data_IF_799370362122
#
_entry.id   IF_799370362122
#
_cell.length_a   1.000
_cell.length_b   1.000
_cell.length_c   1.000
_cell.angle_alpha   90.00
_cell.angle_beta   90.00
_cell.angle_gamma   90.00
#
_symmetry.space_group_name_H-M   'P 1'
#
loop_
_entity.id
_entity.type
_entity.pdbx_description
1 polymer ?
#
# COMPACT_ATOMS: atom_id res chain seq x y z
N UNK A 1 25.13 -0.56 20.29
CA UNK A 1 24.84 -1.17 19.86
C UNK A 1 24.90 -1.25 18.01
N UNK A 2 24.26 -0.28 17.73
CA UNK A 2 23.69 0.02 16.51
C UNK A 2 24.96 1.06 15.36
N UNK A 3 25.25 1.74 16.81
CA UNK A 3 27.22 2.56 15.96
C UNK A 3 28.36 1.39 15.44
N UNK A 4 28.08 0.45 16.43
CA UNK A 4 29.12 -0.57 16.16
C UNK A 4 29.45 -1.25 14.56
N UNK A 5 27.64 -1.54 14.17
CA UNK A 5 27.68 -2.13 13.15
C UNK A 5 27.82 -0.88 12.03
N UNK A 6 27.41 -0.05 11.59
CA UNK A 6 28.23 1.00 10.88
C UNK A 6 29.09 1.26 10.40
N UNK A 7 30.10 1.19 11.86
CA UNK A 7 31.88 1.43 11.64
C UNK A 7 32.25 -0.17 11.00
N UNK A 8 31.32 -1.32 11.75
CA UNK A 8 32.23 -2.05 10.71
C UNK A 8 32.02 -2.28 9.66
N UNK A 9 30.72 -1.84 9.04
CA UNK A 9 30.49 -1.58 7.12
C UNK A 9 31.37 -0.63 6.78
N UNK A 10 31.62 0.26 7.62
CA UNK A 10 32.95 1.17 6.52
C UNK A 10 34.01 0.93 7.13
N UNK A 11 34.72 -0.41 7.95
CA UNK A 11 35.90 -1.09 7.78
C UNK A 11 36.29 -1.62 6.34
N UNK A 12 35.27 -2.62 5.87
CA UNK A 12 34.97 -3.20 4.53
C UNK A 12 34.58 -2.43 3.34
N UNK A 13 34.57 -0.44 3.62
CA UNK A 13 34.22 -0.06 1.95
C UNK A 13 33.06 0.55 2.06
N UNK A 14 31.99 -0.18 3.21
CA UNK A 14 30.60 0.46 3.30
C UNK A 14 30.62 1.76 3.71
N UNK A 15 29.93 2.73 3.05
CA UNK A 15 30.24 4.03 3.87
C UNK A 15 29.26 3.91 4.86
N UNK A 16 28.99 4.90 5.78
CA UNK A 16 28.22 5.78 6.59
C UNK A 16 27.45 6.65 6.12
N UNK A 17 26.46 6.56 6.39
CA UNK A 17 25.02 7.73 5.86
C UNK A 17 24.57 8.21 7.30
N UNK A 18 24.23 9.22 7.78
CA UNK A 18 23.45 9.91 8.50
C UNK A 18 22.32 10.18 8.24
N UNK A 19 21.86 10.10 7.04
CA UNK A 19 20.27 10.62 6.61
C UNK A 19 19.96 9.67 5.36
N UNK A 20 19.26 8.58 6.23
CA UNK A 20 19.31 7.80 5.13
C UNK A 20 18.05 8.02 4.12
N UNK A 21 17.15 9.44 4.26
CA UNK A 21 16.31 9.47 3.49
C UNK A 21 16.77 10.51 2.40
N UNK A 22 18.16 11.20 2.65
CA UNK A 22 18.68 11.99 1.79
C UNK A 22 18.98 11.93 0.12
N UNK A 23 18.36 10.51 -0.51
CA UNK A 23 18.76 10.06 -1.35
C UNK A 23 19.78 9.04 -1.65
N UNK A 24 20.63 9.31 -0.81
CA UNK A 24 21.74 8.12 -1.04
C UNK A 24 21.48 6.69 -0.47
N UNK A 25 21.50 5.61 -1.65
CA UNK A 25 20.79 4.43 -1.39
C UNK A 25 22.15 3.27 -1.24
N UNK A 26 23.54 3.54 -1.35
CA UNK A 26 24.27 3.12 -1.11
C UNK A 26 25.03 2.92 0.35
N UNK A 27 24.92 2.25 1.29
CA UNK A 27 25.80 2.56 2.58
C UNK A 27 24.79 2.04 3.47
N UNK A 28 25.58 2.07 5.00
CA UNK A 28 25.02 1.61 6.05
C UNK A 28 24.50 2.74 7.07
N UNK A 29 23.46 2.77 7.25
CA UNK A 29 22.78 3.54 8.26
C UNK A 29 21.75 2.78 9.53
N UNK A 30 21.70 3.66 10.38
CA UNK A 30 20.37 3.39 11.27
C UNK A 30 18.81 3.82 10.95
N UNK A 31 18.18 2.64 10.40
CA UNK A 31 17.06 2.82 10.04
C UNK A 31 16.10 3.71 10.70
N UNK A 32 15.36 4.87 10.63
CA UNK A 32 14.64 5.72 11.63
C UNK A 32 13.07 4.61 12.06
N UNK A 33 12.85 4.71 13.31
CA UNK A 33 11.89 4.14 13.40
C UNK A 33 10.69 5.43 13.24
N UNK A 34 8.89 5.15 12.82
CA UNK A 34 7.90 5.97 12.97
C UNK A 34 7.76 5.90 14.91
N UNK A 35 8.42 6.74 15.49
CA UNK A 35 8.04 5.92 17.21
C UNK A 35 8.06 7.99 17.70
N UNK A 36 6.78 7.82 18.44
CA UNK A 36 7.25 9.45 19.09
C UNK A 36 8.47 9.31 19.91
N UNK A 37 9.25 9.99 20.84
CA UNK A 37 10.09 9.49 21.48
C UNK A 37 9.86 10.27 22.76
N UNK A 38 8.63 10.56 23.15
CA UNK A 38 8.25 11.37 24.71
C UNK A 38 7.82 9.86 24.99
N UNK A 39 6.74 8.91 24.91
CA UNK A 39 6.39 8.03 25.31
C UNK A 39 6.25 6.47 24.58
N UNK A 40 7.69 6.60 23.48
CA UNK A 40 8.04 5.58 22.74
C UNK A 40 6.85 4.64 22.44
N UNK A 41 5.13 5.37 21.70
CA UNK A 41 4.25 4.94 21.12
C UNK A 41 4.44 5.03 19.47
N UNK A 42 4.45 4.02 19.02
CA UNK A 42 4.19 4.39 17.27
C UNK A 42 3.57 6.21 17.17
N UNK A 43 4.16 6.51 15.88
CA UNK A 43 3.38 8.00 15.73
C UNK A 43 2.69 7.39 14.47
N UNK A 44 1.67 7.91 14.19
CA UNK A 44 0.85 7.69 12.47
C UNK A 44 0.14 9.34 12.50
N UNK A 45 -0.78 8.49 11.57
CA UNK A 45 -1.08 10.36 11.11
C UNK A 45 -2.22 10.71 11.73
N UNK A 46 -3.19 9.73 12.82
CA UNK A 46 -4.28 10.24 13.94
C UNK A 46 -3.28 10.61 15.22
N UNK A 47 -2.64 9.85 15.14
CA UNK A 47 -1.49 10.39 16.41
C UNK A 47 -1.21 11.49 16.60
N UNK A 48 -0.82 12.00 15.57
CA UNK A 48 0.16 13.46 14.49
C UNK A 48 -1.01 14.50 14.63
N UNK A 49 -1.82 13.82 13.89
CA UNK A 49 -2.72 15.12 12.77
C UNK A 49 -3.99 15.31 13.74
N UNK A 50 -4.50 14.39 14.63
CA UNK A 50 -5.96 14.54 14.73
C UNK A 50 -6.10 14.76 16.52
N UNK A 51 -5.34 13.38 17.07
CA UNK A 51 -5.38 13.46 18.59
C UNK A 51 -4.87 14.85 19.33
N UNK A 52 -3.82 15.56 18.57
CA UNK A 52 -3.06 16.81 18.97
C UNK A 52 -3.84 17.55 18.85
N UNK A 53 -5.12 17.92 18.07
CA UNK A 53 -5.55 19.19 17.76
C UNK A 53 -6.75 19.44 18.41
N UNK A 54 -7.03 20.92 18.74
CA UNK A 54 -8.66 20.90 18.84
C UNK A 54 -9.39 20.62 18.21
N UNK A 55 -11.00 19.96 18.89
CA UNK A 55 -11.94 19.65 17.77
C UNK A 55 -12.22 20.61 17.05
N UNK A 56 -12.41 20.04 16.34
CA UNK A 56 -13.06 21.11 14.13
C UNK A 56 -14.45 20.62 14.39
N UNK A 57 -15.24 21.46 14.53
CA UNK A 57 -16.66 21.58 14.14
C UNK A 57 -17.37 21.11 12.84
N UNK A 58 -16.42 21.51 11.45
CA UNK A 58 -16.45 20.94 10.46
C UNK A 58 -15.58 19.74 9.74
N UNK A 59 -15.08 19.17 11.19
CA UNK A 59 -14.42 17.97 11.16
C UNK A 59 -14.82 16.58 11.32
N UNK A 60 -15.84 15.92 10.57
CA UNK A 60 -16.52 14.66 10.81
C UNK A 60 -15.37 13.05 10.69
N UNK A 61 -15.63 12.64 11.43
CA UNK A 61 -14.31 10.97 11.45
C UNK A 61 -15.67 10.16 11.28
N UNK A 62 -15.90 8.91 10.62
CA UNK A 62 -16.78 7.92 10.65
C UNK A 62 -15.89 6.63 10.46
N UNK A 63 -16.10 5.75 11.91
CA UNK A 63 -14.83 4.92 12.00
C UNK A 63 -16.06 3.77 11.77
N UNK A 64 -15.44 2.83 11.64
CA UNK A 64 -16.44 1.28 10.87
C UNK A 64 -16.91 1.56 9.74
N UNK A 65 -16.76 2.37 8.89
CA UNK A 65 -17.73 2.57 7.56
C UNK A 65 -16.82 2.00 6.33
N UNK A 66 -16.91 1.26 5.49
CA UNK A 66 -16.35 1.03 4.33
C UNK A 66 -16.86 2.11 3.29
N UNK A 67 -15.66 2.27 2.55
CA UNK A 67 -16.29 3.44 1.12
C UNK A 67 -16.60 1.99 0.24
N UNK A 68 -18.08 2.25 -0.27
CA UNK A 68 -18.05 1.42 -1.83
C UNK A 68 -17.78 1.68 -2.90
N UNK A 69 -17.94 3.26 -3.26
CA UNK A 69 -17.81 3.68 -4.83
C UNK A 69 -18.12 5.66 -4.80
N UNK A 70 -17.77 5.89 -5.17
CA UNK A 70 -17.82 7.46 -5.15
C UNK A 70 -19.06 7.65 -6.56
N UNK A 71 -19.74 8.77 -6.77
CA UNK A 71 -20.68 8.93 -7.86
C UNK A 71 -20.34 9.90 -8.97
N UNK A 72 -20.32 10.25 -9.94
CA UNK A 72 -20.65 11.80 -11.19
C UNK A 72 -21.46 12.14 -11.16
N UNK A 73 -21.41 12.90 -11.48
CA UNK A 73 -22.45 14.18 -11.72
C UNK A 73 -23.07 14.25 -13.47
N UNK A 74 -24.87 13.54 -13.42
CA UNK A 74 -25.16 13.16 -14.35
C UNK A 74 -24.96 14.18 -15.70
N UNK A 75 -24.63 15.51 -15.31
CA UNK A 75 -24.39 17.00 -16.03
C UNK A 75 -23.23 17.42 -16.00
N UNK A 76 -22.06 17.93 -16.70
CA UNK A 76 -21.60 18.98 -16.72
C UNK A 76 -21.23 19.79 -18.24
N UNK A 77 -21.02 21.25 -17.69
CA UNK A 77 -21.62 21.86 -19.20
C UNK A 77 -20.32 21.83 -20.10
N UNK A 78 -19.12 21.66 -19.13
CA UNK A 78 -17.70 21.05 -20.21
C UNK A 78 -17.43 20.01 -20.53
N UNK A 79 -18.16 18.55 -20.28
CA UNK A 79 -18.11 17.43 -20.88
C UNK A 79 -17.18 16.69 -19.74
N UNK A 80 -16.85 17.63 -18.31
CA UNK A 80 -15.45 16.96 -17.64
C UNK A 80 -16.72 16.01 -16.90
N UNK A 81 -15.95 14.79 -16.49
CA UNK A 81 -16.92 13.97 -15.17
C UNK A 81 -16.36 14.92 -13.79
N UNK A 82 -16.91 14.92 -13.16
CA UNK A 82 -17.14 15.71 -11.69
C UNK A 82 -17.93 14.83 -10.90
N UNK A 83 -17.05 14.62 -9.55
CA UNK A 83 -17.56 13.73 -8.64
C UNK A 83 -19.00 14.52 -7.61
N UNK A 84 -19.59 13.71 -7.36
CA UNK A 84 -20.92 14.39 -6.86
C UNK A 84 -21.60 13.68 -5.30
N UNK A 85 -20.87 12.85 -5.18
CA UNK A 85 -21.49 12.03 -4.27
C UNK A 85 -20.26 10.56 -3.68
N UNK A 86 -20.40 10.39 -2.71
CA UNK A 86 -19.52 9.03 -2.28
C UNK A 86 -20.65 8.23 -1.24
N UNK A 87 -20.67 6.61 -1.65
CA UNK A 87 -21.45 5.80 -0.97
C UNK A 87 -21.03 4.93 -0.18
N UNK A 88 -21.44 4.70 1.14
CA UNK A 88 -20.23 3.89 1.91
C UNK A 88 -21.64 3.49 3.19
N UNK A 89 -21.13 2.20 3.69
CA UNK A 89 -21.82 1.46 4.40
C UNK A 89 -21.24 0.81 5.45
N UNK A 90 -21.73 0.45 6.81
CA UNK A 90 -21.27 -0.36 8.14
C UNK A 90 -20.79 -1.69 7.99
N UNK A 91 -21.94 -2.30 7.12
CA UNK A 91 -22.12 -3.76 6.84
C UNK A 91 -22.74 -4.02 5.48
N UNK A 92 -23.28 -4.84 5.20
CA UNK A 92 -24.43 -5.50 3.91
C UNK A 92 -25.96 -5.22 4.30
N UNK A 93 -25.73 -5.65 5.83
CA UNK A 93 -27.55 -5.83 6.35
C UNK A 93 -27.60 -3.86 6.99
N UNK A 94 -27.00 -3.13 7.02
CA UNK A 94 -26.69 -1.81 7.77
C UNK A 94 -27.50 -0.69 6.67
N UNK A 95 -27.57 -1.30 5.24
CA UNK A 95 -27.97 -0.12 4.73
C UNK A 95 -26.77 0.61 4.07
N UNK A 96 -26.72 1.19 2.35
CA UNK A 96 -25.83 1.92 2.16
C UNK A 96 -26.20 4.04 2.02
N UNK A 97 -25.19 4.25 2.82
CA UNK A 97 -25.84 5.63 2.83
C UNK A 97 -24.83 6.95 1.94
N UNK A 98 -25.24 7.91 1.47
CA UNK A 98 -24.25 8.87 0.17
C UNK A 98 -24.70 9.75 1.18
N UNK A 99 -23.03 10.94 0.66
CA UNK A 99 -22.42 11.91 1.01
C UNK A 99 -22.13 12.95 -0.25
N UNK A 100 -23.03 13.69 -0.14
CA UNK A 100 -22.85 14.64 -1.28
C UNK A 100 -21.75 15.62 -1.33
N UNK A 101 -20.86 15.88 -2.49
CA UNK A 101 -19.32 16.53 -2.35
C UNK A 101 -19.72 17.70 -2.92
N UNK A 102 -19.32 18.78 -2.19
CA UNK A 102 -19.01 20.12 -2.37
C UNK A 102 -17.98 20.50 -3.32
N UNK A 103 -16.68 20.08 -3.01
CA UNK A 103 -15.58 20.52 -3.72
C UNK A 103 -14.63 19.19 -4.17
N UNK A 104 -14.68 18.39 -3.45
CA UNK A 104 -13.60 17.44 -4.19
C UNK A 104 -13.63 16.08 -3.47
N UNK A 105 -13.20 14.92 -3.62
CA UNK A 105 -12.76 13.56 -3.20
C UNK A 105 -11.52 13.44 -3.02
N UNK A 106 -10.60 12.91 -1.71
CA UNK A 106 -9.55 12.79 -1.76
C UNK A 106 -9.84 10.83 -1.15
N UNK A 107 -9.13 10.07 -2.47
CA UNK A 107 -9.06 8.83 -2.55
C UNK A 107 -7.86 8.52 -1.38
N UNK A 108 -7.90 7.97 -0.08
CA UNK A 108 -6.58 8.01 0.53
C UNK A 108 -6.40 6.15 1.13
N UNK A 109 -7.43 5.20 0.55
CA UNK A 109 -7.30 3.94 0.85
C UNK A 109 -6.39 2.97 0.90
N UNK A 110 -4.92 3.30 0.44
CA UNK A 110 -4.38 2.48 0.12
C UNK A 110 -3.89 2.10 -0.89
N UNK A 111 -2.86 1.09 -1.33
CA UNK A 111 -2.20 0.65 -2.45
C UNK A 111 -3.42 -0.24 -3.12
N UNK A 112 -4.07 -0.97 -1.93
CA UNK A 112 -5.13 -1.85 -3.24
C UNK A 112 -6.44 -1.46 -3.38
N UNK A 113 -6.83 -0.42 -2.36
CA UNK A 113 -8.39 -0.48 -1.67
C UNK A 113 -8.63 0.75 -2.83
N UNK A 114 -7.95 1.93 -2.86
CA UNK A 114 -7.99 2.83 -3.93
C UNK A 114 -8.28 2.77 -5.25
N UNK A 115 -7.63 2.33 -6.23
CA UNK A 115 -8.08 1.42 -7.01
C UNK A 115 -8.67 0.61 -7.64
N UNK A 116 -9.29 -0.20 -6.55
CA UNK A 116 -10.73 -1.13 -6.19
C UNK A 116 -11.83 0.27 -6.07
N UNK A 117 -12.03 0.89 -5.16
CA UNK A 117 -12.77 2.48 -5.32
C UNK A 117 -13.42 3.10 -6.54
N UNK A 118 -11.93 2.82 -6.95
CA UNK A 118 -11.92 3.81 -8.30
C UNK A 118 -12.55 3.15 -9.56
N UNK A 119 -12.31 1.43 -9.72
CA UNK A 119 -12.77 0.53 -10.36
C UNK A 119 -14.59 0.38 -9.93
N UNK A 120 -14.78 0.07 -9.18
CA UNK A 120 -16.01 0.16 -8.75
C UNK A 120 -16.98 1.24 -8.80
N UNK A 121 -15.84 2.75 -9.17
CA UNK A 121 -17.13 4.11 -9.39
C UNK A 121 -16.82 4.05 -11.10
N UNK A 122 -16.52 3.39 -12.03
CA UNK A 122 -16.65 3.00 -13.60
C UNK A 122 -15.06 3.83 -14.16
N UNK A 123 -13.69 3.88 -13.36
CA UNK A 123 -12.76 5.07 -13.40
C UNK A 123 -11.62 3.33 -13.28
N UNK A 124 -11.49 3.19 -14.64
CA UNK A 124 -10.41 2.03 -14.72
C UNK A 124 -10.15 1.56 -16.26
N UNK A 125 -9.14 0.05 -16.37
CA UNK A 125 -9.38 -0.43 -17.61
C UNK A 125 -10.68 -0.79 -18.46
N UNK A 126 -11.00 -0.34 -19.49
CA UNK A 126 -12.32 -1.04 -19.86
C UNK A 126 -12.74 -2.43 -19.67
N UNK A 127 -11.99 -3.45 -20.23
CA UNK A 127 -12.20 -5.17 -20.83
C UNK A 127 -12.01 -5.22 -19.00
N UNK A 128 -11.59 -4.72 -18.01
CA UNK A 128 -11.65 -5.23 -16.32
C UNK A 128 -13.35 -4.58 -16.40
N UNK A 129 -13.20 -3.43 -16.20
CA UNK A 129 -14.95 -2.88 -16.47
C UNK A 129 -15.98 -4.06 -16.38
N UNK A 130 -15.81 -4.00 -18.09
CA UNK A 130 -16.98 -4.46 -18.88
C UNK A 130 -16.76 -6.07 -18.60
N UNK A 131 -15.86 -7.11 -17.89
CA UNK A 131 -15.90 -8.43 -17.58
C UNK A 131 -16.76 -8.33 -16.35
N UNK A 132 -16.21 -6.94 -15.31
CA UNK A 132 -17.21 -7.18 -13.82
C UNK A 132 -18.43 -6.38 -13.79
N UNK A 133 -19.05 -6.35 -15.27
CA UNK A 133 -20.42 -5.66 -15.47
C UNK A 133 -20.38 -4.13 -14.88
N UNK A 134 -19.15 -3.40 -14.67
CA UNK A 134 -19.01 -2.07 -14.09
C UNK A 134 -19.38 -1.38 -15.44
N UNK A 135 -20.18 -0.21 -15.58
CA UNK A 135 -20.61 1.04 -16.62
C UNK A 135 -19.05 1.69 -16.13
N UNK A 136 -18.63 2.06 -17.58
CA UNK A 136 -17.26 3.12 -17.99
C UNK A 136 -17.57 3.77 -17.81
N UNK A 137 -17.41 5.13 -16.56
CA UNK A 137 -17.65 6.17 -17.00
C UNK A 137 -16.20 6.86 -17.19
N UNK A 138 -15.21 6.56 -16.91
CA UNK A 138 -13.85 7.09 -17.51
C UNK A 138 -12.54 5.89 -17.70
N UNK A 139 -12.49 6.12 -18.94
CA UNK A 139 -11.43 4.62 -19.09
C UNK A 139 -9.87 5.16 -18.50
N UNK A 140 -9.32 4.45 -17.93
CA UNK A 140 -8.29 4.76 -17.11
C UNK A 140 -7.10 3.67 -17.08
N UNK A 141 -6.50 3.11 -18.69
CA UNK A 141 -5.66 2.00 -18.37
C UNK A 141 -4.70 1.39 -17.05
N UNK A 142 -4.53 2.58 -16.90
CA UNK A 142 -3.37 2.71 -15.75
C UNK A 142 -3.85 2.32 -14.21
N UNK A 143 -5.05 2.02 -13.95
CA UNK A 143 -5.85 2.06 -12.71
C UNK A 143 -5.68 0.67 -12.28
N UNK A 144 -4.67 0.27 -11.17
CA UNK A 144 -4.54 -0.90 -10.85
C UNK A 144 -3.53 -1.93 -11.82
N UNK A 145 -3.00 -1.37 -12.36
CA UNK A 145 -1.74 -1.97 -13.04
C UNK A 145 -0.36 -1.71 -12.27
N UNK A 146 0.63 -2.37 -12.54
CA UNK A 146 2.24 -2.08 -12.56
C UNK A 146 2.37 -2.01 -10.75
N UNK A 147 1.66 -2.72 -10.23
CA UNK A 147 1.75 -3.05 -8.67
C UNK A 147 3.29 -2.92 -8.32
N UNK A 148 4.03 -2.71 -7.42
CA UNK A 148 5.61 -2.74 -7.35
C UNK A 148 5.54 -2.40 -5.64
N UNK A 149 5.92 -3.59 -5.01
CA UNK A 149 6.38 -3.75 -3.38
C UNK A 149 7.82 -4.17 -3.49
N UNK A 150 8.22 -3.10 -2.36
CA UNK A 150 9.74 -3.77 -1.49
C UNK A 150 9.84 -5.27 -0.81
N UNK A 151 10.85 -6.25 -1.74
CA UNK A 151 11.22 -7.10 -1.49
C UNK A 151 12.37 -6.97 -0.35
N UNK A 152 11.65 -7.17 1.18
CA UNK A 152 12.37 -7.26 1.94
C UNK A 152 12.63 -8.70 2.78
N UNK A 153 13.67 -9.23 2.83
CA UNK A 153 14.04 -10.39 3.31
C UNK A 153 15.18 -9.80 5.01
N UNK A 154 14.43 -10.47 5.93
CA UNK A 154 14.96 -9.94 7.22
C UNK A 154 16.13 -11.50 7.85
N UNK A 155 17.25 -11.26 7.58
CA UNK A 155 18.44 -12.04 8.22
C UNK A 155 18.45 -11.82 9.73
N UNK A 156 17.32 -12.40 10.73
CA UNK A 156 18.03 -12.37 12.46
C UNK A 156 19.04 -13.50 12.33
N UNK A 157 19.63 -12.80 12.85
CA UNK A 157 21.26 -13.25 13.81
C UNK A 157 20.88 -13.95 14.84
N UNK A 158 20.58 -14.70 15.01
CA UNK A 158 20.52 -15.85 16.59
C UNK A 158 22.23 -15.44 16.66
N UNK A 159 22.79 -15.25 17.79
CA UNK A 159 23.93 -14.87 17.93
C UNK A 159 24.33 -15.94 18.32
N UNK A 160 24.70 -16.87 18.15
CA UNK A 160 25.74 -18.20 17.92
C UNK A 160 26.97 -17.88 17.20
N UNK A 161 28.33 -16.99 18.29
CA UNK A 161 29.19 -16.69 17.75
C UNK A 161 30.15 -18.71 17.55
N UNK A 162 29.88 -19.01 16.70
CA UNK A 162 31.59 -18.50 15.70
C UNK A 162 30.78 -19.09 14.43
N UNK A 163 29.37 -18.85 13.84
CA UNK A 163 29.12 -19.19 12.44
C UNK A 163 29.22 -17.80 11.56
N UNK A 164 29.00 -16.79 12.00
CA UNK A 164 29.23 -15.44 11.46
C UNK A 164 29.84 -14.83 10.31
N UNK A 165 31.11 -15.25 10.23
CA UNK A 165 32.17 -15.59 9.22
C UNK A 165 31.58 -15.88 8.01
N UNK A 166 30.85 -16.80 7.48
CA UNK A 166 30.75 -17.71 6.61
C UNK A 166 29.25 -17.49 5.20
N UNK A 167 28.69 -16.38 5.68
CA UNK A 167 27.58 -15.57 5.14
C UNK A 167 27.95 -14.90 4.15
N UNK A 168 28.62 -13.99 4.55
CA UNK A 168 28.80 -12.72 3.56
C UNK A 168 29.60 -12.99 2.28
N UNK A 169 30.02 -14.25 2.00
CA UNK A 169 31.10 -14.39 1.38
C UNK A 169 30.51 -15.21 0.25
N UNK A 170 29.13 -15.95 -0.01
CA UNK A 170 28.46 -16.59 -1.01
C UNK A 170 28.25 -15.44 -1.95
N UNK A 171 28.31 -15.36 -3.63
CA UNK A 171 27.83 -15.02 -4.22
C UNK A 171 26.37 -14.93 -4.12
N UNK A 172 25.63 -13.48 -4.44
CA UNK A 172 23.71 -13.82 -4.81
C UNK A 172 23.65 -14.85 -6.17
N UNK A 173 24.20 -15.82 -6.54
CA UNK A 173 24.07 -16.24 -7.79
C UNK A 173 23.54 -17.75 -7.43
N UNK A 174 23.81 -18.18 -6.21
CA UNK A 174 23.48 -19.53 -5.42
C UNK A 174 21.97 -20.05 -4.57
N UNK A 175 21.78 -18.39 -4.30
CA UNK A 175 20.15 -18.65 -3.94
C UNK A 175 19.23 -18.55 -4.88
N UNK A 176 19.23 -18.10 -6.06
CA UNK A 176 18.46 -17.84 -7.49
C UNK A 176 18.04 -19.34 -8.04
N UNK A 177 19.02 -19.68 -8.07
CA UNK A 177 18.99 -21.60 -8.76
C UNK A 177 18.10 -22.33 -8.08
N UNK A 178 17.95 -22.25 -6.37
CA UNK A 178 17.45 -23.09 -5.27
C UNK A 178 15.95 -22.87 -4.85
N UNK A 179 15.61 -21.68 -5.08
CA UNK A 179 14.11 -21.11 -4.60
C UNK A 179 13.53 -21.39 -6.29
N UNK A 180 13.86 -21.08 -7.09
CA UNK A 180 13.35 -21.76 -8.42
C UNK A 180 13.19 -23.10 -8.39
N UNK A 181 13.83 -23.57 -8.16
CA UNK A 181 13.47 -25.46 -8.25
C UNK A 181 12.03 -25.88 -7.51
N UNK A 182 11.94 -25.18 -5.96
CA UNK A 182 11.23 -25.91 -5.54
C UNK A 182 9.66 -25.50 -5.92
N UNK A 183 9.40 -24.38 -6.29
CA UNK A 183 8.30 -24.10 -7.01
C UNK A 183 7.64 -25.10 -8.39
N UNK A 184 8.30 -25.52 -8.87
CA UNK A 184 7.91 -26.27 -10.28
C UNK A 184 7.00 -27.79 -9.39
N UNK A 185 6.03 -27.60 -9.69
CA UNK A 185 4.98 -28.71 -9.57
C UNK A 185 4.29 -28.81 -8.58
N UNK A 186 3.19 -27.65 -8.82
CA UNK A 186 1.46 -27.95 -8.51
C UNK A 186 0.84 -26.49 -8.77
N UNK A 187 0.73 -26.71 -10.44
CA UNK A 187 -0.11 -26.15 -11.28
C UNK A 187 -1.75 -26.65 -10.92
N UNK A 188 -1.92 -26.36 -10.01
CA UNK A 188 -3.66 -26.17 -9.79
C UNK A 188 -4.25 -24.92 -10.82
N UNK A 189 -4.65 -25.29 -12.01
CA UNK A 189 -5.59 -24.34 -12.80
C UNK A 189 -6.42 -23.86 -11.99
N UNK A 190 -6.74 -22.77 -11.11
CA UNK A 190 -7.89 -22.06 -11.12
C UNK A 190 -8.85 -21.75 -11.98
N UNK A 191 -10.18 -21.97 -12.70
CA UNK A 191 -10.77 -21.60 -13.69
C UNK A 191 -10.65 -19.86 -13.28
N UNK A 192 -10.26 -19.10 -14.25
CA UNK A 192 -10.28 -17.54 -15.08
C UNK A 192 -11.38 -17.25 -14.02
N UNK A 193 -12.58 -17.75 -14.10
CA UNK A 193 -13.89 -16.69 -13.72
C UNK A 193 -14.17 -17.06 -11.96
N UNK A 194 -13.28 -17.71 -11.69
CA UNK A 194 -13.15 -17.42 -10.14
C UNK A 194 -11.91 -16.42 -9.55
N UNK A 195 -10.87 -16.91 -10.02
CA UNK A 195 -10.15 -15.40 -9.28
C UNK A 195 -10.35 -13.82 -9.88
N UNK A 196 -11.69 -14.01 -10.58
CA UNK A 196 -12.26 -12.46 -10.61
C UNK A 196 -13.36 -11.95 -10.13
N UNK A 197 -14.40 -13.25 -9.51
CA UNK A 197 -14.83 -12.74 -8.34
C UNK A 197 -14.68 -12.90 -7.19
N UNK A 198 -13.20 -13.11 -6.63
CA UNK A 198 -12.75 -12.72 -5.31
C UNK A 198 -11.99 -11.45 -5.06
N UNK A 199 -11.62 -10.99 -6.42
CA UNK A 199 -11.56 -9.50 -6.43
C UNK A 199 -12.52 -8.33 -6.08
N UNK A 200 -13.57 -8.91 -6.00
CA UNK A 200 -14.92 -7.79 -5.88
C UNK A 200 -15.43 -8.48 -4.74
N UNK A 201 -15.10 -9.24 -4.00
CA UNK A 201 -15.83 -9.55 -2.51
C UNK A 201 -14.68 -9.74 -1.35
N UNK A 202 -13.71 -9.41 -1.60
CA UNK A 202 -12.93 -9.14 -0.26
C UNK A 202 -12.48 -7.32 -0.26
#
# INVERSE_FOLDING_TARGET
MSSIWTQNCATVGIPEHSNPNGGLTLGSFISPSTINPSNLTRSYSRSAYIDSLPPRPNLHILTEYTVLKFNFASHTDSGKKVASGVEFGKSKDAGIKTVDVAKEVVLAAGALSTPKILMLSGVGPRDVLEKASIKVEVELPGVGQRLQDHMASSFGSVLLLPLMFCICTRPLSLFGNRLMKRQGTSTHRIPTSQRQRNLIRS
#
